data_IF_124356542368
#
_entry.id   IF_124356542368
#
_cell.length_a   1.000
_cell.length_b   1.000
_cell.length_c   1.000
_cell.angle_alpha   90.00
_cell.angle_beta   90.00
_cell.angle_gamma   90.00
#
_symmetry.space_group_name_H-M   'P 1'
#
loop_
_entity.id
_entity.type
_entity.pdbx_description
1 polymer ?
#
# COMPACT_ATOMS: atom_id res chain seq x y z
N UNK A 1 -9.90 -10.58 -8.07
CA UNK A 1 -9.23 -10.55 -6.21
C UNK A 1 -7.87 -11.52 -5.87
N UNK A 2 -7.10 -10.76 -6.02
CA UNK A 2 -5.57 -11.60 -5.75
C UNK A 2 -5.84 -11.50 -4.16
N UNK A 3 -5.72 -13.24 -3.70
CA UNK A 3 -5.19 -13.04 -2.18
C UNK A 3 -3.78 -12.89 -1.91
N UNK A 4 -4.11 -11.96 -0.46
CA UNK A 4 -3.03 -11.72 -0.05
C UNK A 4 -1.61 -12.40 0.19
N UNK A 5 -1.86 -13.68 0.19
CA UNK A 5 -1.01 -14.67 0.55
C UNK A 5 -0.01 -14.92 -0.78
N UNK A 6 -0.50 -14.91 -1.81
CA UNK A 6 0.02 -15.27 -3.23
C UNK A 6 0.73 -13.78 -3.20
N UNK A 7 0.54 -12.44 -3.28
CA UNK A 7 1.20 -11.73 -3.04
C UNK A 7 2.45 -11.99 -2.26
N UNK A 8 2.32 -11.84 -0.88
CA UNK A 8 3.73 -12.25 -0.22
C UNK A 8 4.32 -13.12 -1.05
N UNK A 9 3.94 -14.21 -1.24
CA UNK A 9 4.95 -15.32 -2.01
C UNK A 9 5.68 -14.74 -3.84
N UNK A 10 4.72 -13.79 -4.01
CA UNK A 10 5.26 -13.25 -5.05
C UNK A 10 6.74 -12.80 -5.81
N UNK A 11 7.27 -12.59 -4.72
CA UNK A 11 9.45 -12.33 -4.41
C UNK A 11 9.80 -13.06 -5.29
N UNK A 12 9.38 -14.50 -4.54
CA UNK A 12 10.44 -16.07 -4.80
C UNK A 12 10.39 -16.37 -6.18
N UNK A 13 8.68 -16.23 -6.31
CA UNK A 13 8.25 -17.00 -7.66
C UNK A 13 8.12 -15.94 -8.94
N UNK A 14 8.34 -14.53 -9.00
CA UNK A 14 7.92 -13.80 -9.85
C UNK A 14 9.45 -12.75 -10.17
N UNK A 15 9.96 -13.23 -9.18
CA UNK A 15 11.66 -12.01 -9.11
C UNK A 15 10.37 -10.33 -9.07
N UNK A 16 9.66 -10.41 -7.81
CA UNK A 16 8.99 -9.28 -8.18
C UNK A 16 9.55 -8.25 -6.70
N UNK A 17 9.39 -6.89 -6.50
CA UNK A 17 10.01 -6.18 -5.35
C UNK A 17 8.87 -6.04 -4.85
N UNK A 18 8.33 -6.29 -3.65
CA UNK A 18 7.65 -6.46 -2.66
C UNK A 18 7.95 -5.08 -2.00
N UNK A 19 7.04 -4.39 -1.43
CA UNK A 19 7.52 -3.31 0.24
C UNK A 19 5.78 -2.90 0.63
N UNK A 20 5.56 -3.82 1.94
CA UNK A 20 4.84 -3.69 2.33
C UNK A 20 4.96 -2.43 3.59
N UNK A 21 4.07 -2.33 3.39
CA UNK A 21 3.49 -0.39 4.28
C UNK A 21 2.12 -0.43 4.78
N UNK A 22 2.49 -0.11 6.65
CA UNK A 22 0.79 -0.17 7.03
C UNK A 22 0.74 1.53 7.22
N UNK A 23 -0.97 1.02 6.97
CA UNK A 23 -1.92 2.27 6.92
C UNK A 23 -1.69 2.86 8.69
N UNK A 24 -1.69 4.15 8.71
CA UNK A 24 -2.21 4.94 10.18
C UNK A 24 -2.62 4.25 11.52
N UNK A 25 -2.65 3.84 12.33
CA UNK A 25 -3.79 2.88 12.97
C UNK A 25 -4.49 3.85 13.88
N UNK A 26 -3.78 4.96 14.58
CA UNK A 26 -4.60 6.05 15.76
C UNK A 26 -4.68 7.48 14.64
N UNK A 27 -4.88 7.50 13.47
CA UNK A 27 -4.82 8.37 12.96
C UNK A 27 -5.48 8.33 11.18
N UNK A 28 -6.14 9.37 10.85
CA UNK A 28 -6.68 9.08 9.43
C UNK A 28 -5.58 9.75 8.16
N UNK A 29 -4.57 10.84 8.91
CA UNK A 29 -3.19 11.51 7.98
C UNK A 29 -2.19 10.65 7.82
N UNK A 30 -2.72 10.06 6.39
CA UNK A 30 -1.99 9.32 5.16
C UNK A 30 -0.96 10.52 4.86
N UNK A 31 -0.79 11.38 4.97
CA UNK A 31 -0.25 12.24 4.51
C UNK A 31 1.66 12.14 4.03
N UNK A 32 2.08 11.85 5.61
CA UNK A 32 3.83 11.44 5.45
C UNK A 32 4.18 9.90 5.27
N UNK A 33 3.02 9.09 4.98
CA UNK A 33 3.19 7.94 4.79
C UNK A 33 3.12 7.63 3.25
N UNK A 34 2.77 9.15 2.38
CA UNK A 34 2.46 8.84 0.66
C UNK A 34 3.29 9.63 0.08
N UNK A 35 4.00 11.24 0.91
CA UNK A 35 5.55 11.73 0.81
C UNK A 35 6.19 10.49 1.17
N UNK A 36 6.29 9.60 1.44
CA UNK A 36 7.82 8.81 1.77
C UNK A 36 7.08 7.83 0.43
N UNK A 37 6.17 6.90 0.29
CA UNK A 37 6.04 6.01 -1.06
C UNK A 37 6.38 6.91 -2.39
N UNK A 38 6.06 8.18 -2.63
CA UNK A 38 6.43 9.15 -3.73
C UNK A 38 7.60 9.46 -3.72
N UNK A 39 8.69 9.76 -2.45
CA UNK A 39 9.95 9.91 -2.48
C UNK A 39 10.87 8.58 -2.82
N UNK A 40 10.60 7.67 -2.60
CA UNK A 40 10.58 6.30 -2.64
C UNK A 40 10.47 5.75 -4.24
N UNK A 41 9.48 6.12 -4.74
CA UNK A 41 9.40 5.94 -6.57
C UNK A 41 8.18 5.02 -5.95
N UNK A 42 7.16 5.00 -5.61
CA UNK A 42 6.46 3.30 -5.55
C UNK A 42 5.30 3.81 -5.89
N UNK A 43 5.17 3.29 -7.31
CA UNK A 43 3.85 4.51 -8.03
C UNK A 43 2.84 2.57 -8.44
N UNK A 44 3.67 1.57 -8.26
CA UNK A 44 2.60 0.19 -7.95
C UNK A 44 1.95 -0.21 -6.98
N UNK A 45 1.29 0.59 -6.60
CA UNK A 45 0.40 0.40 -5.02
C UNK A 45 -1.16 -0.58 -5.18
N UNK A 46 -0.83 -1.23 -4.00
CA UNK A 46 -2.44 -1.97 -3.60
C UNK A 46 -2.78 -1.70 -2.28
N UNK A 47 -4.30 -0.92 -2.55
CA UNK A 47 -4.66 -1.13 -0.79
C UNK A 47 -5.48 -1.84 -0.28
N UNK A 48 -5.04 -2.46 1.02
CA UNK A 48 -5.57 -3.66 2.02
C UNK A 48 -6.32 -2.77 3.02
N UNK A 49 -7.69 -2.02 2.75
CA UNK A 49 -8.18 -1.03 3.69
C UNK A 49 -9.92 -1.10 3.07
N UNK A 50 -10.79 -0.62 4.07
CA UNK A 50 -12.06 -0.44 3.55
C UNK A 50 -12.10 0.64 2.66
N UNK A 51 -13.37 0.98 1.75
CA UNK A 51 -13.44 1.78 1.22
C UNK A 51 -13.84 3.25 1.49
N UNK A 52 -13.81 3.24 2.44
CA UNK A 52 -13.75 4.63 3.73
C UNK A 52 -12.16 4.87 2.95
N UNK A 53 -11.57 4.27 3.90
CA UNK A 53 -10.21 4.71 4.23
C UNK A 53 -9.46 4.81 2.99
N UNK A 54 -9.88 4.01 1.81
CA UNK A 54 -9.65 4.13 0.44
C UNK A 54 -10.31 5.72 -0.07
N UNK A 55 -11.68 6.07 -0.14
CA UNK A 55 -11.79 7.23 -0.71
C UNK A 55 -11.15 8.23 0.25
N UNK A 56 -10.30 8.25 1.03
CA UNK A 56 -9.74 9.31 1.98
C UNK A 56 -8.83 9.46 1.68
N UNK A 57 -7.91 8.28 0.95
CA UNK A 57 -6.29 8.25 0.69
C UNK A 57 -6.60 8.82 -1.07
N UNK A 58 -7.94 8.66 -1.67
CA UNK A 58 -7.81 9.16 -2.56
C UNK A 58 -7.79 10.32 -2.80
N UNK A 59 -7.99 11.23 -1.96
CA UNK A 59 -8.51 12.65 -1.86
C UNK A 59 -7.40 13.52 -1.80
N UNK A 60 -5.69 12.95 -1.20
CA UNK A 60 -4.89 13.73 -0.56
C UNK A 60 -3.79 13.55 -2.49
#
# INVERSE_FOLDING_TARGET
LIRLQELIMAPSRYNIRLKIRQLPLDTTDTRPLLKEMKRSREFRIIFDCSHIMAAQILKQ
#
